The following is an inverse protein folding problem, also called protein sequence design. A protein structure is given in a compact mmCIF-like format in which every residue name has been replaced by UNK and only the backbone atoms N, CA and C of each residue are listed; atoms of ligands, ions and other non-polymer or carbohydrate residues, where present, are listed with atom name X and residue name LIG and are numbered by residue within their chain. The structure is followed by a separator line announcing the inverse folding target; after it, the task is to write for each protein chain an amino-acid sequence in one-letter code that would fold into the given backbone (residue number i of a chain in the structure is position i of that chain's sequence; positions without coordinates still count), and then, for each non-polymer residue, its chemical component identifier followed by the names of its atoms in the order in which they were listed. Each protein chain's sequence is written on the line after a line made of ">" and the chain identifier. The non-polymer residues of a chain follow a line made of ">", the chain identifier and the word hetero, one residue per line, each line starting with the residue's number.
data_IF_358052280653
#
_entry.id   IF_358052280653
#
_cell.length_a   1.000
_cell.length_b   1.000
_cell.length_c   1.000
_cell.angle_alpha   90.00
_cell.angle_beta   90.00
_cell.angle_gamma   90.00
#
_symmetry.space_group_name_H-M   'P 1'
#
loop_
_entity.id
_entity.type
_entity.pdbx_description
1 polymer ?
#
# COMPACT_ATOMS: atom_id res chain seq x y z
N UNK A 1 -9.51 -23.05 15.41
CA UNK A 1 -8.66 -21.96 15.92
C UNK A 1 -7.93 -21.67 14.59
N UNK A 2 -8.32 -21.66 13.37
CA UNK A 2 -7.53 -21.86 12.14
C UNK A 2 -7.46 -21.35 10.57
N UNK A 3 -8.06 -20.25 10.56
CA UNK A 3 -8.06 -19.63 8.78
C UNK A 3 -8.29 -17.88 9.52
N UNK A 4 -8.80 -17.76 10.26
CA UNK A 4 -8.65 -16.03 10.51
C UNK A 4 -7.19 -15.89 11.04
N UNK A 5 -6.65 -16.38 11.66
CA UNK A 5 -5.46 -15.77 12.29
C UNK A 5 -4.25 -16.32 11.40
N UNK A 6 -4.62 -17.04 10.39
CA UNK A 6 -4.05 -16.96 9.11
C UNK A 6 -3.78 -15.59 8.66
N UNK A 7 -4.90 -15.72 7.99
CA UNK A 7 -5.24 -14.68 7.39
C UNK A 7 -4.81 -13.12 7.73
N UNK A 8 -5.18 -13.00 9.43
CA UNK A 8 -4.45 -11.76 9.98
C UNK A 8 -2.75 -11.21 10.02
N UNK A 9 -2.36 -12.76 10.21
CA UNK A 9 -0.61 -12.92 9.90
C UNK A 9 -0.45 -12.00 8.55
N UNK A 10 -1.09 -13.27 7.87
CA UNK A 10 -0.61 -12.52 5.99
C UNK A 10 -0.91 -11.37 5.82
N UNK A 11 -2.19 -10.93 6.50
CA UNK A 11 -2.27 -9.40 6.13
C UNK A 11 -1.16 -8.33 6.82
N UNK A 12 -0.53 -9.15 7.81
CA UNK A 12 0.72 -7.96 8.15
C UNK A 12 1.58 -7.47 6.78
N UNK A 13 2.16 -9.20 6.75
CA UNK A 13 3.10 -9.16 5.53
C UNK A 13 3.21 -8.78 3.93
N UNK A 14 1.96 -8.96 3.89
CA UNK A 14 1.45 -8.25 2.40
C UNK A 14 1.34 -6.33 2.39
N UNK A 15 1.18 -5.89 3.71
CA UNK A 15 1.40 -4.50 3.72
C UNK A 15 2.20 -4.17 3.64
N UNK A 16 3.51 -4.81 4.30
CA UNK A 16 4.58 -4.12 4.91
C UNK A 16 5.21 -4.33 3.32
N UNK A 17 4.94 -5.88 2.41
CA UNK A 17 5.81 -5.58 1.23
C UNK A 17 5.24 -4.92 0.20
N UNK A 18 4.09 -4.32 0.00
CA UNK A 18 3.56 -3.46 -0.37
C UNK A 18 4.56 -1.82 -0.23
N UNK A 19 4.19 -1.81 1.33
CA UNK A 19 5.53 -0.39 1.68
C UNK A 19 7.05 -0.66 0.85
N UNK A 20 7.19 -1.81 1.33
CA UNK A 20 9.06 -2.19 1.37
C UNK A 20 9.12 -1.56 -0.53
N UNK A 21 8.15 -2.10 -1.31
CA UNK A 21 8.08 -1.95 -2.81
C UNK A 21 7.52 -0.52 -3.02
N UNK A 22 6.87 0.56 -2.54
CA UNK A 22 6.56 2.05 -2.86
C UNK A 22 8.18 2.77 -2.41
N UNK A 23 9.06 2.26 -0.97
CA UNK A 23 10.15 2.80 -0.64
C UNK A 23 11.30 2.74 -1.86
N UNK A 24 11.29 1.46 -2.34
CA UNK A 24 12.23 1.24 -3.22
C UNK A 24 11.81 1.73 -4.66
N UNK A 25 10.73 2.28 -4.70
CA UNK A 25 10.04 3.26 -5.97
C UNK A 25 10.56 4.90 -5.84
N UNK A 26 11.19 5.01 -4.71
CA UNK A 26 11.35 5.97 -3.66
C UNK A 26 9.55 7.42 -3.63
N UNK A 27 8.61 6.30 -3.32
CA UNK A 27 7.49 6.62 -3.49
C UNK A 27 6.93 6.73 -1.71
N UNK A 28 6.45 7.89 -1.31
CA UNK A 28 5.91 8.29 0.20
C UNK A 28 4.40 7.70 -0.20
N UNK A 29 3.69 6.45 0.31
CA UNK A 29 2.06 6.25 0.54
C UNK A 29 1.15 7.89 0.94
N UNK A 30 1.47 7.96 2.19
CA UNK A 30 1.39 9.13 2.55
C UNK A 30 -0.32 9.07 3.59
N UNK A 31 -0.99 8.51 2.93
CA UNK A 31 -2.27 7.55 4.02
C UNK A 31 -2.48 6.29 4.40
N UNK A 32 -1.31 5.44 4.87
CA UNK A 32 -1.76 4.30 4.99
C UNK A 32 -2.46 3.59 6.65
N UNK A 33 -3.95 2.94 5.85
CA UNK A 33 -4.89 3.18 7.26
C UNK A 33 -5.20 1.88 6.54
N UNK A 34 -6.46 1.20 7.22
CA UNK A 34 -6.76 -0.05 7.27
C UNK A 34 -7.99 0.42 6.15
N UNK A 35 -8.51 1.76 5.67
CA UNK A 35 -9.74 1.79 4.97
C UNK A 35 -9.49 2.32 3.21
N UNK A 36 -8.00 1.80 3.48
CA UNK A 36 -6.81 2.40 1.91
C UNK A 36 -6.59 0.56 1.65
N UNK A 37 -6.76 -0.24 2.70
CA UNK A 37 -6.09 -2.02 2.59
C UNK A 37 -7.22 -2.32 1.65
N UNK A 38 -7.29 -3.16 0.95
CA UNK A 38 -8.39 -3.42 -0.14
C UNK A 38 -8.24 -4.86 0.00
N UNK A 39 -9.05 -6.11 0.61
CA UNK A 39 -9.59 -7.53 0.28
C UNK A 39 -10.64 -7.71 -0.80
N UNK A 40 -9.42 -8.28 -1.64
CA UNK A 40 -10.64 -8.98 -2.77
C UNK A 40 -11.20 -10.46 -2.68
N UNK A 41 -11.41 -10.78 -3.46
CA UNK A 41 -12.27 -12.21 -3.75
C UNK A 41 -11.72 -13.31 -3.35
N UNK A 42 -10.44 -13.61 -4.17
CA UNK A 42 -9.27 -14.28 -3.52
C UNK A 42 -8.40 -13.87 -2.87
N UNK A 43 -8.69 -13.58 -1.84
CA UNK A 43 -8.05 -13.20 -0.52
C UNK A 43 -6.78 -12.58 -0.87
N UNK A 44 -6.84 -11.38 -1.59
CA UNK A 44 -5.13 -11.20 -1.97
C UNK A 44 -5.55 -9.55 -1.48
N UNK A 45 -4.45 -8.95 -0.42
CA UNK A 45 -4.59 -7.77 -0.03
C UNK A 45 -4.01 -6.54 -0.97
N UNK A 46 -4.63 -5.43 -1.78
CA UNK A 46 -4.37 -4.01 -2.24
C UNK A 46 -4.14 -3.31 -1.62
N UNK A 47 -3.18 -2.56 -1.45
CA UNK A 47 -2.95 -0.83 -1.20
C UNK A 47 -3.59 0.11 -2.33
N UNK A 48 -4.38 0.88 -1.44
CA UNK A 48 -4.94 2.07 -2.77
C UNK A 48 -5.09 3.44 -2.03
N UNK A 49 -5.79 4.31 -2.70
CA UNK A 49 -6.07 5.46 -2.59
C UNK A 49 -4.52 6.40 -2.22
N UNK A 50 -3.84 6.36 -3.35
CA UNK A 50 -2.75 7.22 -3.82
C UNK A 50 -2.32 8.46 -3.76
N UNK A 51 -3.86 9.47 -3.28
CA UNK A 51 -4.39 10.80 -3.37
C UNK A 51 -2.81 12.08 -2.23
N UNK A 52 -2.35 11.35 -1.51
CA UNK A 52 -1.56 11.95 -0.78
C UNK A 52 0.15 11.16 -1.18
N UNK A 53 -0.14 10.40 -2.05
CA UNK A 53 1.47 9.97 -2.34
C UNK A 53 2.23 10.89 -2.89
N UNK A 54 3.54 10.92 -2.60
CA UNK A 54 4.56 11.59 -2.66
C UNK A 54 5.86 10.74 -3.38
N UNK A 55 6.31 11.35 -4.68
CA UNK A 55 7.27 10.59 -5.38
C UNK A 55 8.91 11.31 -4.46
N UNK A 56 9.27 11.02 -3.83
CA UNK A 56 10.89 11.58 -3.15
C UNK A 56 12.15 11.54 -4.09
N UNK A 57 11.75 12.12 -5.10
CA UNK A 57 13.07 12.24 -5.96
C UNK A 57 13.69 13.98 -5.15
N UNK A 58 14.98 14.06 -4.78
CA UNK A 58 15.32 15.37 -4.51
C UNK A 58 15.44 16.16 -6.22
N UNK A 59 14.89 17.29 -5.92
CA UNK A 59 14.59 18.34 -6.85
C UNK A 59 13.09 18.23 -7.51
N UNK A 60 12.44 19.01 -6.75
CA UNK A 60 11.27 19.73 -7.10
C UNK A 60 9.72 18.64 -7.97
N UNK A 61 8.74 19.56 -7.29
CA UNK A 61 7.39 19.71 -7.76
C UNK A 61 6.73 17.97 -8.15
N UNK A 62 5.66 17.90 -6.84
CA UNK A 62 4.39 17.55 -6.70
C UNK A 62 3.75 16.99 -8.21
N UNK A 63 4.31 16.04 -8.22
CA UNK A 63 3.39 15.15 -9.21
C UNK A 63 2.39 14.46 -8.03
N UNK A 64 1.47 14.58 -8.15
CA UNK A 64 -0.12 13.90 -7.40
C UNK A 64 -0.08 12.49 -7.94
N UNK A 65 0.26 11.74 -7.68
CA UNK A 65 -0.18 9.92 -7.95
C UNK A 65 -1.13 10.04 -8.73
N UNK A 66 -1.30 9.61 -10.18
CA UNK A 66 -2.52 9.52 -11.12
C UNK A 66 -3.07 8.16 -10.47
N UNK A 67 -3.86 7.72 -10.15
CA UNK A 67 -4.45 6.32 -9.87
C UNK A 67 -3.90 5.66 -9.83
N UNK A 68 -3.07 5.33 -8.91
CA UNK A 68 -2.29 3.62 -9.69
C UNK A 68 -3.26 2.46 -7.81
N UNK A 69 -3.45 1.47 -8.74
CA UNK A 69 -4.09 0.24 -7.77
C UNK A 69 -2.68 -0.66 -7.95
N UNK A 70 -2.64 -0.98 -6.82
CA UNK A 70 -1.28 -2.19 -6.90
C UNK A 70 -1.79 -3.01 -5.90
#
# INVERSE_FOLDING_TARGET
>A
MSSTMELTGRSYELVAEAMDYLENANSLHGDLRAANVFLTADFTLKVGNFGLTKILNDTEAHKQGKHFIM
#
